data_IF_198109212628
#
_entry.id   IF_198109212628
#
_cell.length_a   1.000
_cell.length_b   1.000
_cell.length_c   1.000
_cell.angle_alpha   90.00
_cell.angle_beta   90.00
_cell.angle_gamma   90.00
#
_symmetry.space_group_name_H-M   'P 1'
#
loop_
_entity.id
_entity.type
_entity.pdbx_description
1 polymer ?
#
# COMPACT_ATOMS: atom_id res chain seq x y z
N UNK A 1 -3.20 9.86 36.92
CA UNK A 1 -2.77 10.56 36.30
C UNK A 1 -2.82 9.51 34.97
N UNK A 2 -3.32 10.50 34.04
CA UNK A 2 -2.97 8.93 32.07
C UNK A 2 -1.25 9.21 31.97
N UNK A 3 -0.73 7.89 32.18
CA UNK A 3 0.66 8.27 32.14
C UNK A 3 1.21 8.10 30.82
N UNK A 4 1.57 9.36 29.76
CA UNK A 4 1.83 9.69 28.57
C UNK A 4 3.30 8.50 28.30
N UNK A 5 3.76 8.10 27.36
CA UNK A 5 4.49 7.48 26.88
C UNK A 5 5.02 7.96 25.85
N UNK A 6 6.65 8.74 25.46
CA UNK A 6 6.95 9.35 24.54
C UNK A 6 8.54 8.58 24.75
N UNK A 7 8.69 8.55 22.92
CA UNK A 7 10.28 7.75 22.66
C UNK A 7 10.43 8.69 21.20
N UNK A 8 11.82 8.63 21.19
CA UNK A 8 12.48 9.75 20.72
C UNK A 8 14.18 9.10 19.20
N UNK A 9 13.91 9.32 17.96
CA UNK A 9 15.01 9.06 17.23
C UNK A 9 15.19 10.21 16.72
N UNK A 10 16.87 10.44 16.50
CA UNK A 10 17.40 11.21 15.45
C UNK A 10 17.39 10.43 14.34
N UNK A 11 17.10 11.26 13.21
CA UNK A 11 16.88 10.71 11.62
C UNK A 11 16.59 12.22 10.79
N UNK A 12 17.48 11.84 9.54
CA UNK A 12 17.64 12.95 8.48
C UNK A 12 17.97 14.34 9.38
N UNK A 13 18.76 14.78 10.23
CA UNK A 13 19.37 16.07 10.95
C UNK A 13 18.23 16.46 11.92
N UNK A 14 16.90 15.36 12.34
CA UNK A 14 16.11 16.00 13.12
C UNK A 14 16.18 15.44 14.07
N UNK A 15 14.85 15.62 15.13
CA UNK A 15 14.37 14.43 16.24
C UNK A 15 12.86 13.87 15.08
N UNK A 16 12.66 12.37 15.23
CA UNK A 16 11.39 11.88 15.16
C UNK A 16 10.55 11.45 16.43
N UNK A 17 9.56 12.11 16.72
CA UNK A 17 8.80 11.94 18.21
C UNK A 17 8.07 10.98 17.82
N UNK A 18 7.91 9.71 18.93
CA UNK A 18 6.52 8.96 18.61
C UNK A 18 5.60 9.06 20.61
N UNK A 19 4.20 9.45 20.56
CA UNK A 19 3.66 9.51 21.40
C UNK A 19 2.30 9.11 21.57
N UNK A 20 1.91 7.78 22.46
CA UNK A 20 1.02 7.67 23.23
C UNK A 20 0.65 7.54 24.21
N UNK A 21 -0.85 7.30 24.79
CA UNK A 21 -1.44 7.60 25.93
C UNK A 21 -2.47 8.93 26.29
N UNK A 22 -2.23 9.92 25.45
CA UNK A 22 -2.84 11.46 25.63
C UNK A 22 -4.21 11.63 24.74
N UNK A 23 -3.82 11.05 23.58
CA UNK A 23 -5.27 11.22 22.85
C UNK A 23 -5.86 10.01 22.34
N UNK A 24 -7.16 10.13 21.49
CA UNK A 24 -7.82 8.93 21.02
C UNK A 24 -7.81 7.95 21.77
N UNK A 25 -7.67 7.58 23.35
CA UNK A 25 -7.46 5.88 23.88
C UNK A 25 -8.09 5.26 23.48
N UNK A 26 -9.73 5.14 22.83
CA UNK A 26 -10.88 4.24 22.86
C UNK A 26 -10.68 3.58 21.52
N UNK A 27 -9.16 4.03 20.57
CA UNK A 27 -9.24 3.41 19.46
C UNK A 27 -8.07 2.35 19.63
N UNK A 28 -8.38 1.62 18.69
CA UNK A 28 -7.52 0.32 18.26
C UNK A 28 -6.06 0.65 18.51
N UNK A 29 -5.48 1.43 17.93
CA UNK A 29 -4.19 1.90 18.29
C UNK A 29 -4.57 3.82 17.72
N UNK A 30 -3.54 4.40 19.03
CA UNK A 30 -3.27 5.60 18.74
C UNK A 30 -2.12 6.55 18.81
N UNK A 31 -1.41 6.93 18.24
CA UNK A 31 0.05 7.64 18.11
C UNK A 31 -0.10 9.06 17.49
N UNK A 32 0.92 9.69 18.14
CA UNK A 32 1.09 11.37 17.58
C UNK A 32 2.51 11.23 17.71
N UNK A 33 2.70 11.03 16.18
CA UNK A 33 4.30 11.72 15.56
C UNK A 33 4.14 13.04 15.49
N UNK A 34 5.45 13.16 15.46
CA UNK A 34 6.29 14.61 15.55
C UNK A 34 7.53 14.27 14.67
N UNK A 35 7.76 15.52 13.29
CA UNK A 35 8.96 15.40 12.96
C UNK A 35 9.50 16.61 12.65
N UNK A 36 10.19 17.56 13.15
CA UNK A 36 10.21 19.00 13.38
C UNK A 36 9.37 19.77 14.16
N UNK A 37 8.40 20.08 13.70
CA UNK A 37 7.35 20.92 14.37
C UNK A 37 5.81 20.53 13.72
N UNK A 38 6.09 19.50 12.51
CA UNK A 38 5.02 18.76 12.15
C UNK A 38 4.40 17.89 12.97
N UNK A 39 3.25 17.68 12.79
CA UNK A 39 2.53 16.66 13.74
C UNK A 39 1.44 15.46 13.58
N UNK A 40 1.72 14.84 13.69
CA UNK A 40 0.36 13.87 12.42
C UNK A 40 -0.27 13.02 14.26
N UNK A 41 -1.63 13.15 14.15
CA UNK A 41 -2.26 11.93 14.89
C UNK A 41 -2.59 10.95 13.91
N UNK A 42 -2.40 9.74 13.82
CA UNK A 42 -2.82 8.44 13.62
C UNK A 42 -3.56 7.42 14.58
N UNK A 43 -4.30 6.89 14.27
CA UNK A 43 -5.87 6.21 15.03
C UNK A 43 -5.68 4.91 13.87
N UNK A 44 -5.46 4.07 14.38
CA UNK A 44 -6.06 2.42 13.63
C UNK A 44 -7.43 1.63 14.62
N UNK A 45 -8.05 1.53 13.61
CA UNK A 45 -9.46 0.28 14.44
C UNK A 45 -9.62 -0.29 13.29
N UNK A 46 -10.24 -1.72 14.28
CA UNK A 46 -10.40 -2.77 13.30
C UNK A 46 -11.63 -3.03 13.74
N UNK A 47 -12.69 -3.57 12.64
CA UNK A 47 -14.19 -4.23 13.33
C UNK A 47 -14.10 -5.38 13.86
N UNK A 48 -15.08 -5.70 15.05
CA UNK A 48 -14.83 -7.22 15.72
C UNK A 48 -15.22 -8.34 15.02
N UNK A 49 -15.62 -8.53 13.59
CA UNK A 49 -16.42 -9.59 12.82
C UNK A 49 -15.47 -8.92 12.08
N UNK A 50 -16.30 -10.10 10.90
CA UNK A 50 -16.39 -10.23 9.36
C UNK A 50 -16.89 -8.74 8.93
N UNK A 51 -16.45 -8.13 7.82
CA UNK A 51 -17.03 -7.05 7.02
C UNK A 51 -18.39 -7.70 6.20
N UNK A 52 -19.48 -6.98 6.13
CA UNK A 52 -21.11 -6.87 5.21
C UNK A 52 -20.28 -6.61 4.00
N UNK A 53 -19.41 -6.24 3.40
CA UNK A 53 -18.29 -6.03 2.26
C UNK A 53 -17.69 -7.42 1.70
N UNK A 54 -18.21 -8.37 1.09
CA UNK A 54 -17.29 -9.46 0.16
C UNK A 54 -16.45 -9.04 -0.73
N UNK A 55 -15.62 -10.15 -1.36
CA UNK A 55 -14.77 -10.34 -1.97
C UNK A 55 -13.35 -9.57 -2.20
N UNK A 56 -13.04 -8.19 -0.80
CA UNK A 56 -12.00 -8.17 -1.21
C UNK A 56 -11.36 -7.89 0.46
N UNK A 57 -10.60 -7.03 0.93
CA UNK A 57 -10.15 -6.72 2.33
C UNK A 57 -10.38 -5.19 2.14
N UNK A 58 -11.28 -4.84 3.07
CA UNK A 58 -11.52 -3.32 3.06
C UNK A 58 -10.83 -2.90 4.21
N UNK A 59 -9.63 -2.25 4.09
CA UNK A 59 -8.82 -1.54 4.14
C UNK A 59 -9.23 0.46 3.67
N UNK A 60 -9.23 1.09 4.31
CA UNK A 60 -9.52 2.51 4.05
C UNK A 60 -8.65 3.27 4.81
N UNK A 61 -7.67 4.03 4.23
CA UNK A 61 -6.75 4.91 4.81
C UNK A 61 -7.43 6.51 4.54
N UNK A 62 -7.33 7.33 5.43
CA UNK A 62 -7.69 8.91 5.32
C UNK A 62 -7.01 9.69 5.70
N UNK A 63 -5.89 10.47 4.88
CA UNK A 63 -5.45 11.45 5.14
C UNK A 63 -5.80 13.11 5.42
N UNK A 64 -6.42 13.74 6.41
CA UNK A 64 -7.06 14.84 6.69
C UNK A 64 -6.02 15.98 6.67
N UNK A 65 -5.43 16.90 6.10
CA UNK A 65 -4.67 18.17 6.43
C UNK A 65 -6.09 19.02 6.63
N UNK A 66 -5.63 19.69 8.27
CA UNK A 66 -6.34 21.09 8.63
C UNK A 66 -6.01 22.18 8.17
N UNK A 67 -6.79 23.15 7.92
CA UNK A 67 -5.80 24.71 7.96
C UNK A 67 -5.55 24.97 9.36
N UNK A 68 -6.11 24.68 9.98
CA UNK A 68 -5.06 24.93 12.09
C UNK A 68 -4.34 24.88 12.17
N UNK A 69 -3.34 23.08 11.38
CA UNK A 69 -2.53 23.08 11.50
C UNK A 69 -1.44 23.93 10.97
N UNK A 70 -1.49 25.13 9.88
CA UNK A 70 -0.91 25.67 9.17
C UNK A 70 -1.20 27.46 9.98
N UNK A 71 -1.86 27.24 11.23
CA UNK A 71 -2.66 28.50 11.23
C UNK A 71 -3.70 29.65 10.49
N UNK A 72 -4.17 28.98 9.46
CA UNK A 72 -4.87 29.49 8.46
C UNK A 72 -6.63 29.23 8.90
N UNK A 73 -7.10 30.20 8.21
CA UNK A 73 -8.75 29.83 7.74
C UNK A 73 -8.81 30.16 6.56
N UNK A 74 -9.90 28.68 6.15
CA UNK A 74 -9.99 28.25 4.74
C UNK A 74 -11.15 29.91 4.86
N UNK A 75 -10.17 30.14 3.65
CA UNK A 75 -10.93 32.03 2.61
C UNK A 75 -12.01 31.63 1.71
N UNK A 76 -12.89 30.59 2.24
CA UNK A 76 -14.58 30.23 1.26
C UNK A 76 -15.37 31.53 1.76
N UNK A 77 -15.95 31.83 1.30
CA UNK A 77 -16.83 32.61 1.69
C UNK A 77 -18.43 32.24 1.92
N UNK A 78 -18.02 30.77 1.41
CA UNK A 78 -19.64 30.62 2.04
C UNK A 78 -19.24 29.18 3.31
N UNK A 79 -18.58 28.52 3.14
CA UNK A 79 -18.16 27.40 4.32
C UNK A 79 -16.83 27.47 4.55
N UNK A 80 -16.43 27.89 5.91
CA UNK A 80 -15.16 27.95 6.35
C UNK A 80 -14.81 26.42 7.00
N UNK A 81 -15.23 25.57 6.54
CA UNK A 81 -14.59 24.40 7.15
C UNK A 81 -13.89 23.86 5.96
N UNK A 82 -12.90 22.44 6.47
CA UNK A 82 -12.39 21.52 5.45
C UNK A 82 -13.67 20.91 5.06
N UNK A 83 -13.33 20.45 3.35
CA UNK A 83 -14.26 20.00 2.84
C UNK A 83 -13.58 18.51 2.31
N UNK A 84 -14.18 18.23 0.69
CA UNK A 84 -13.45 16.99 0.39
C UNK A 84 -12.31 17.33 0.47
N UNK A 85 -11.25 15.84 0.44
CA UNK A 85 -9.52 15.89 0.65
C UNK A 85 -9.18 16.70 -0.45
N UNK A 86 -8.24 17.31 -0.10
CA UNK A 86 -7.25 17.46 -1.77
C UNK A 86 -6.69 16.50 -2.14
N UNK A 87 -6.19 16.84 -3.50
CA UNK A 87 -5.63 15.63 -4.53
C UNK A 87 -3.85 15.32 -3.89
N UNK A 88 -3.16 15.98 -3.51
CA UNK A 88 -2.17 15.72 -2.37
C UNK A 88 -2.37 14.88 -1.47
N UNK A 89 -3.68 15.30 -0.35
CA UNK A 89 -4.01 14.60 0.25
C UNK A 89 -4.57 13.50 0.03
N UNK A 90 -5.00 12.73 -1.13
CA UNK A 90 -5.62 12.02 -1.51
C UNK A 90 -4.35 11.14 -1.53
N UNK A 91 -3.19 11.44 -2.69
CA UNK A 91 -1.64 10.67 -2.76
C UNK A 91 -1.12 10.26 -2.13
N UNK A 92 -1.28 11.32 -0.44
CA UNK A 92 -0.53 11.25 0.57
C UNK A 92 -1.20 9.65 0.87
N UNK A 93 -2.64 9.75 1.32
CA UNK A 93 -3.53 8.46 1.67
C UNK A 93 -3.26 7.44 0.82
N UNK A 94 -3.17 7.25 -0.53
CA UNK A 94 -2.45 6.32 -1.29
C UNK A 94 -1.03 5.72 -1.26
N UNK A 95 -0.09 6.35 -1.11
CA UNK A 95 1.08 6.13 -0.52
C UNK A 95 1.11 5.59 0.59
N UNK A 96 0.66 5.67 1.79
CA UNK A 96 -0.05 5.01 2.94
C UNK A 96 -0.38 3.67 2.81
N UNK A 97 -1.29 3.88 2.33
CA UNK A 97 -2.45 2.44 1.48
C UNK A 97 -1.73 1.34 1.12
N UNK A 98 -0.91 1.63 -0.10
CA UNK A 98 -0.03 0.68 -0.99
C UNK A 98 0.99 0.52 -0.25
N UNK A 99 1.63 0.89 0.98
CA UNK A 99 2.76 0.47 1.85
C UNK A 99 2.02 -0.30 3.06
N UNK A 100 0.85 0.11 3.33
CA UNK A 100 0.60 -0.87 4.44
C UNK A 100 0.28 -1.92 4.37
N UNK A 101 -0.79 -1.71 2.95
CA UNK A 101 -1.73 -2.78 2.38
C UNK A 101 -1.49 -4.55 2.67
N UNK A 102 -0.16 -4.75 1.58
CA UNK A 102 0.52 -6.12 1.36
C UNK A 102 1.00 -6.15 2.59
N UNK A 103 1.05 -5.80 3.79
CA UNK A 103 1.44 -6.44 5.27
C UNK A 103 0.05 -7.15 6.06
N UNK A 104 -0.68 -7.12 5.30
CA UNK A 104 -2.28 -7.60 6.03
C UNK A 104 -2.52 -9.27 5.42
N UNK A 105 -2.72 -9.89 6.21
CA UNK A 105 -2.78 -11.48 5.89
C UNK A 105 -4.55 -10.60 4.45
N UNK A 106 -4.15 -11.37 3.53
CA UNK A 106 -5.20 -10.94 1.96
C UNK A 106 -6.45 -11.80 2.15
N UNK A 107 -6.62 -12.77 3.03
CA UNK A 107 -7.95 -13.82 3.57
C UNK A 107 -8.03 -12.92 4.84
N UNK A 108 -7.64 -11.15 5.28
CA UNK A 108 -8.59 -10.81 6.19
C UNK A 108 -9.70 -10.08 5.55
N UNK A 109 -11.24 -9.87 6.57
CA UNK A 109 -11.97 -9.74 6.45
C UNK A 109 -12.77 -8.93 7.33
N UNK A 110 -12.41 -8.46 8.40
CA UNK A 110 -12.31 -6.97 8.61
C UNK A 110 -12.24 -6.25 8.25
N UNK A 111 -13.19 -4.74 8.55
CA UNK A 111 -13.06 -3.63 7.94
C UNK A 111 -11.56 -3.25 9.27
N UNK A 112 -10.84 -2.34 8.50
CA UNK A 112 -9.35 -1.87 9.20
C UNK A 112 -9.76 -0.34 8.64
N UNK A 113 -9.61 0.63 9.45
CA UNK A 113 -9.62 2.04 9.18
C UNK A 113 -8.35 2.83 9.62
N UNK A 114 -7.50 3.54 9.12
CA UNK A 114 -6.23 4.02 9.51
C UNK A 114 -6.77 5.42 8.94
N UNK A 115 -6.52 6.31 10.19
CA UNK A 115 -6.94 7.88 10.22
C UNK A 115 -5.62 8.68 10.39
N UNK A 116 -5.40 9.46 9.63
CA UNK A 116 -4.12 10.44 9.66
C UNK A 116 -4.42 12.00 9.73
N UNK A 117 -4.57 13.00 11.19
CA UNK A 117 -4.70 13.98 11.07
C UNK A 117 -3.76 14.57 11.16
N UNK A 118 -3.43 15.50 10.44
CA UNK A 118 -2.19 16.95 10.38
C UNK A 118 -3.00 17.80 11.72
N UNK A 119 -1.92 17.73 12.24
CA UNK A 119 -2.44 18.76 13.66
C UNK A 119 -1.39 19.73 13.63
N UNK A 120 -0.13 19.84 13.15
CA UNK A 120 0.57 20.99 13.39
C UNK A 120 1.63 20.43 11.82
N UNK A 121 1.73 21.71 11.16
CA UNK A 121 2.61 21.40 9.83
C UNK A 121 3.96 22.70 10.28
N UNK A 122 4.86 22.55 10.09
CA UNK A 122 5.90 24.03 10.13
C UNK A 122 6.28 24.46 8.87
N UNK A 123 5.89 23.61 7.23
CA UNK A 123 6.30 24.84 6.37
C UNK A 123 7.77 23.92 5.38
N UNK A 124 8.24 22.89 6.59
CA UNK A 124 9.70 22.66 6.25
C UNK A 124 9.86 20.82 5.56
N UNK A 125 8.89 20.21 6.79
CA UNK A 125 8.93 18.91 6.77
C UNK A 125 7.36 18.47 5.79
N UNK A 126 7.75 17.47 5.51
CA UNK A 126 6.63 16.93 4.26
C UNK A 126 6.02 15.65 5.31
N UNK A 127 4.65 16.21 4.97
CA UNK A 127 3.73 15.70 5.98
C UNK A 127 3.49 13.96 5.65
N UNK A 128 3.57 13.16 4.83
CA UNK A 128 3.19 12.12 3.99
C UNK A 128 4.09 11.51 4.71
N UNK A 129 5.44 11.57 4.58
CA UNK A 129 6.35 10.35 5.29
C UNK A 129 6.25 10.73 7.24
N UNK A 130 5.80 11.33 7.44
CA UNK A 130 5.39 11.48 8.68
C UNK A 130 4.25 10.80 8.97
N UNK A 131 3.24 10.39 8.35
CA UNK A 131 2.12 10.02 8.18
C UNK A 131 2.33 8.73 7.70
N UNK A 132 2.65 8.18 7.16
CA UNK A 132 3.38 6.89 6.57
C UNK A 132 4.12 5.85 8.15
N UNK A 133 4.82 6.90 8.51
CA UNK A 133 5.22 6.55 10.07
C UNK A 133 4.60 6.39 10.99
N UNK A 134 3.43 7.76 11.34
CA UNK A 134 2.47 7.50 11.98
C UNK A 134 1.52 6.06 12.13
N UNK A 135 1.07 5.99 10.72
CA UNK A 135 0.69 4.81 10.17
C UNK A 135 1.08 3.21 11.02
N UNK A 136 2.08 3.18 10.41
CA UNK A 136 2.95 1.86 11.18
C UNK A 136 2.92 2.05 12.42
N UNK A 137 2.93 3.12 13.53
CA UNK A 137 3.19 2.99 14.38
C UNK A 137 1.56 2.78 15.32
N UNK A 138 1.08 3.65 14.81
CA UNK A 138 -0.26 3.21 15.53
C UNK A 138 -0.81 1.60 14.96
N UNK A 139 -0.67 1.25 13.76
CA UNK A 139 -1.13 0.12 13.48
C UNK A 139 0.07 -1.15 14.55
N UNK A 140 0.85 -0.34 14.97
CA UNK A 140 1.67 -1.59 15.45
C UNK A 140 1.61 -1.99 16.74
N UNK A 141 1.13 -0.36 17.49
CA UNK A 141 0.32 -0.60 18.89
C UNK A 141 -1.04 -0.95 19.00
N UNK A 142 -1.69 -1.25 17.78
CA UNK A 142 -2.87 -1.59 18.03
C UNK A 142 -3.46 -2.95 18.21
N UNK A 143 -4.36 -3.17 18.39
CA UNK A 143 -4.73 -4.71 18.67
C UNK A 143 -5.04 -5.46 17.23
N UNK A 144 -4.87 -4.67 15.68
CA UNK A 144 -4.84 -4.77 14.24
C UNK A 144 -3.43 -5.83 13.93
N UNK A 145 -4.23 -7.13 13.49
CA UNK A 145 -2.92 -7.76 13.19
C UNK A 145 -2.33 -7.78 11.51
N UNK A 146 -1.10 -7.09 11.90
CA UNK A 146 -0.23 -6.62 10.58
C UNK A 146 1.02 -7.03 10.57
N UNK A 147 1.93 -7.65 9.65
CA UNK A 147 2.90 -7.98 9.53
C UNK A 147 4.00 -6.24 9.37
N UNK A 148 3.98 -5.44 10.00
CA UNK A 148 4.72 -4.48 10.05
C UNK A 148 6.23 -4.63 10.86
N UNK A 149 6.47 -3.44 11.75
CA UNK A 149 6.42 -2.25 10.99
C UNK A 149 7.37 -1.77 9.56
N UNK A 150 7.04 -0.58 9.17
CA UNK A 150 7.37 0.09 7.93
C UNK A 150 8.04 1.09 8.55
N UNK A 151 8.91 1.87 7.64
CA UNK A 151 9.82 2.63 7.91
C UNK A 151 9.69 3.74 6.98
N UNK A 152 9.81 4.89 6.57
CA UNK A 152 9.71 5.60 5.03
C UNK A 152 10.34 6.82 5.09
N UNK A 153 11.29 7.26 4.40
CA UNK A 153 12.02 8.01 4.17
C UNK A 153 11.92 8.67 2.29
N UNK A 154 12.28 10.42 2.43
CA UNK A 154 12.23 10.83 1.03
C UNK A 154 14.45 11.12 1.24
N UNK A 155 14.53 10.81 -0.44
CA UNK A 155 16.03 10.63 -0.81
C UNK A 155 16.34 12.04 -1.61
N UNK A 156 16.84 12.93 -1.54
CA UNK A 156 17.15 14.29 -2.53
C UNK A 156 18.22 13.87 -2.67
N UNK A 157 18.97 14.69 -3.89
CA UNK A 157 20.60 14.61 -4.40
C UNK A 157 20.79 16.47 -4.53
N UNK A 158 21.87 16.41 -3.50
CA UNK A 158 22.21 18.39 -3.46
C UNK A 158 22.85 18.17 -4.83
N UNK A 159 23.24 19.56 -4.86
CA UNK A 159 23.85 20.41 -5.93
C UNK A 159 25.26 19.75 -6.25
N UNK A 160 26.14 19.43 -5.00
CA UNK A 160 27.40 18.71 -5.13
C UNK A 160 27.02 17.30 -5.27
N UNK A 161 26.33 16.54 -5.79
CA UNK A 161 25.75 15.38 -5.86
C UNK A 161 25.81 14.33 -4.82
N UNK A 162 25.51 14.82 -3.74
CA UNK A 162 25.45 14.29 -1.94
C UNK A 162 23.85 14.19 -2.22
N UNK A 163 23.61 12.80 -1.25
CA UNK A 163 22.62 12.32 -1.08
C UNK A 163 21.87 13.19 0.34
N UNK A 164 20.93 13.68 0.35
CA UNK A 164 20.08 13.70 1.80
C UNK A 164 19.13 12.90 1.83
N UNK A 165 18.95 13.00 3.17
CA UNK A 165 17.73 12.36 3.67
C UNK A 165 16.67 12.91 4.05
N UNK A 166 15.41 13.22 4.17
CA UNK A 166 14.49 13.76 4.43
C UNK A 166 14.34 15.40 4.20
N UNK A 167 14.76 15.85 2.73
CA UNK A 167 14.84 17.00 2.94
C UNK A 167 13.69 17.97 2.52
N UNK A 168 14.67 19.48 3.15
CA UNK A 168 13.06 20.06 3.21
C UNK A 168 12.97 20.54 1.97
N UNK A 169 12.07 21.45 2.07
CA UNK A 169 11.06 21.99 0.98
C UNK A 169 11.77 22.98 -0.07
N UNK A 170 12.95 23.35 0.29
CA UNK A 170 13.99 24.24 -0.25
C UNK A 170 14.62 23.32 -1.13
N UNK A 171 15.23 22.34 -0.06
CA UNK A 171 16.42 21.46 -0.46
C UNK A 171 15.42 20.81 -1.63
N UNK A 172 14.65 19.85 -1.32
CA UNK A 172 13.91 19.46 -2.35
C UNK A 172 13.52 20.14 -3.68
N UNK A 173 13.46 21.53 -3.93
CA UNK A 173 13.37 22.02 -5.06
C UNK A 173 14.60 22.07 -6.10
N UNK A 174 15.73 22.32 -5.24
CA UNK A 174 17.14 21.89 -5.82
C UNK A 174 17.86 21.09 -6.06
N UNK A 175 17.12 20.22 -5.65
CA UNK A 175 17.02 18.65 -5.78
C UNK A 175 17.07 17.91 -7.25
N UNK A 176 17.65 16.94 -7.73
CA UNK A 176 17.76 16.30 -8.81
C UNK A 176 16.99 15.19 -8.80
N UNK A 177 16.94 14.84 -7.53
CA UNK A 177 16.00 13.21 -7.13
C UNK A 177 14.67 13.73 -6.37
N UNK A 178 14.01 12.77 -6.26
CA UNK A 178 12.96 13.13 -5.29
C UNK A 178 12.61 11.38 -5.14
N UNK A 179 12.83 10.78 -4.62
CA UNK A 179 12.95 9.18 -4.28
C UNK A 179 11.92 8.96 -3.00
N UNK A 180 10.77 8.61 -2.95
CA UNK A 180 10.25 8.61 -1.57
C UNK A 180 9.96 6.88 -1.47
N UNK A 181 10.39 6.34 -0.34
CA UNK A 181 10.74 4.84 -0.40
C UNK A 181 9.96 4.39 0.88
N UNK A 182 9.23 3.29 1.14
CA UNK A 182 9.21 2.85 2.41
C UNK A 182 9.32 1.15 2.17
N UNK A 183 9.07 0.46 3.53
CA UNK A 183 9.65 -0.73 3.58
C UNK A 183 9.49 -1.08 4.96
N UNK A 184 9.70 -2.56 4.99
CA UNK A 184 9.79 -3.03 6.29
C UNK A 184 11.56 -3.07 6.85
N UNK A 185 11.81 -3.94 7.62
CA UNK A 185 13.04 -4.42 7.88
C UNK A 185 14.58 -5.12 6.80
N UNK A 186 13.73 -5.42 5.84
CA UNK A 186 13.92 -6.91 5.10
C UNK A 186 13.78 -6.21 3.46
N UNK A 187 12.77 -5.35 3.41
CA UNK A 187 12.94 -5.41 2.06
C UNK A 187 11.90 -4.00 1.92
N UNK A 188 12.36 -3.22 0.96
CA UNK A 188 11.51 -2.23 0.64
C UNK A 188 10.05 -2.90 -0.32
N UNK A 189 9.14 -2.24 0.12
CA UNK A 189 7.69 -2.20 -0.67
C UNK A 189 7.06 -1.29 -1.18
N UNK A 190 7.58 0.00 -1.03
CA UNK A 190 6.73 1.13 -2.03
C UNK A 190 7.90 1.95 -2.10
N UNK A 191 7.48 2.11 -3.87
CA UNK A 191 8.38 3.60 -4.33
C UNK A 191 8.02 4.31 -4.65
N UNK A 192 8.17 5.86 -5.11
CA UNK A 192 7.64 6.49 -5.91
C UNK A 192 8.63 7.43 -5.76
N UNK A 193 9.19 7.89 -7.08
CA UNK A 193 10.36 8.89 -7.50
C UNK A 193 10.38 9.55 -9.18
N UNK A 194 10.61 10.70 -8.97
CA UNK A 194 11.06 11.51 -10.27
C UNK A 194 11.96 12.23 -10.08
N UNK A 195 12.93 12.21 -11.16
CA UNK A 195 14.36 12.42 -11.40
C UNK A 195 14.73 13.01 -12.87
N UNK A 196 15.54 13.85 -12.33
CA UNK A 196 16.32 14.41 -13.30
C UNK A 196 17.08 13.96 -14.26
N UNK A 197 16.81 12.84 -14.96
CA UNK A 197 17.92 11.93 -16.22
C UNK A 197 19.21 11.29 -15.05
N UNK A 198 18.53 10.76 -13.97
CA UNK A 198 19.61 10.02 -12.86
C UNK A 198 19.84 8.78 -13.54
N UNK A 199 21.34 8.21 -13.64
CA UNK A 199 21.54 6.95 -13.91
C UNK A 199 20.93 5.89 -13.18
N UNK A 200 20.74 4.76 -13.33
CA UNK A 200 20.22 3.12 -13.13
C UNK A 200 21.51 3.17 -11.37
N UNK A 201 22.88 3.37 -11.81
CA UNK A 201 23.71 3.08 -10.49
C UNK A 201 23.32 4.30 -9.28
N UNK A 202 22.80 5.66 -9.70
CA UNK A 202 22.62 6.63 -9.09
C UNK A 202 21.69 6.43 -8.41
N UNK A 203 20.55 5.44 -8.67
CA UNK A 203 19.94 5.47 -8.53
C UNK A 203 19.16 4.17 -7.69
N UNK A 204 20.01 2.83 -7.82
CA UNK A 204 20.44 1.82 -6.49
C UNK A 204 20.83 2.37 -5.25
N UNK A 205 22.27 3.48 -5.67
CA UNK A 205 23.10 4.08 -4.39
C UNK A 205 21.93 4.78 -3.48
N UNK A 206 20.95 5.69 -4.35
CA UNK A 206 19.72 6.21 -3.44
C UNK A 206 18.75 4.65 -2.89
N UNK A 207 18.66 4.03 -3.27
CA UNK A 207 17.73 2.94 -2.57
C UNK A 207 19.02 2.31 -1.34
N UNK A 208 19.79 2.14 -1.47
CA UNK A 208 20.22 1.42 0.03
C UNK A 208 20.73 2.57 0.44
N UNK A 209 20.94 3.68 0.54
CA UNK A 209 21.17 4.84 1.26
C UNK A 209 19.78 5.38 2.30
N UNK A 210 18.75 4.98 1.64
CA UNK A 210 17.15 5.07 2.20
C UNK A 210 16.43 4.47 3.11
N UNK A 211 17.43 3.16 2.48
CA UNK A 211 16.91 1.93 3.29
C UNK A 211 17.57 1.45 4.48
N UNK A 212 18.71 2.26 4.97
CA UNK A 212 19.59 1.90 6.28
C UNK A 212 18.46 3.16 7.02
N UNK A 213 17.97 3.91 6.47
CA UNK A 213 17.22 5.03 7.63
C UNK A 213 15.75 3.96 7.49
N UNK A 214 15.27 3.38 6.54
CA UNK A 214 14.14 2.70 7.29
C UNK A 214 14.22 1.79 8.27
N UNK A 215 15.29 1.37 8.01
CA UNK A 215 15.65 -0.24 8.86
C UNK A 215 15.69 0.15 10.85
N UNK A 216 16.49 2.04 10.44
CA UNK A 216 16.30 2.27 11.87
C UNK A 216 15.36 2.59 12.22
N UNK A 217 14.02 3.29 11.29
CA UNK A 217 12.95 4.07 11.52
C UNK A 217 11.75 2.24 12.17
N UNK A 218 12.23 1.37 11.88
CA UNK A 218 11.56 0.18 11.78
C UNK A 218 11.83 -0.69 13.15
N UNK A 219 13.19 -0.77 13.76
CA UNK A 219 13.72 -1.09 14.77
C UNK A 219 13.40 0.23 15.92
N UNK A 220 13.56 1.29 15.61
CA UNK A 220 12.22 2.48 16.67
C UNK A 220 10.66 2.16 16.99
N UNK A 221 10.55 1.62 15.87
CA UNK A 221 8.67 1.18 16.20
C UNK A 221 8.48 -0.04 16.67
N UNK A 222 9.52 -1.00 16.50
CA UNK A 222 9.59 -1.99 17.38
C UNK A 222 9.53 -2.30 18.81
N UNK A 223 10.57 -1.25 19.14
CA UNK A 223 10.51 -0.29 20.87
C UNK A 223 9.64 0.16 20.92
N UNK A 224 9.08 1.25 20.44
CA UNK A 224 7.68 1.55 21.08
C UNK A 224 6.72 0.62 20.65
N UNK A 225 6.07 -0.69 20.15
CA UNK A 225 5.66 -1.69 20.02
C UNK A 225 5.92 -2.17 21.24
N UNK A 226 6.82 -2.55 21.80
CA UNK A 226 7.55 -3.66 23.04
C UNK A 226 7.11 -2.61 24.34
N UNK A 227 6.71 -1.40 24.17
CA UNK A 227 6.34 -0.90 25.65
C UNK A 227 4.84 -0.45 25.80
N UNK A 228 4.59 0.20 24.19
CA UNK A 228 3.13 0.64 24.31
C UNK A 228 2.29 -0.40 23.51
N UNK A 229 2.55 -1.84 23.11
CA UNK A 229 1.85 -2.43 22.02
C UNK A 229 0.44 -3.03 22.88
N UNK A 230 -0.71 -3.34 22.32
CA UNK A 230 -1.80 -4.36 22.66
C UNK A 230 -1.61 -5.62 21.94
N UNK A 231 -2.15 -6.47 22.47
CA UNK A 231 -2.11 -8.20 22.44
C UNK A 231 -2.77 -8.10 20.69
N UNK A 232 -2.43 -8.88 19.77
CA UNK A 232 -3.25 -9.19 18.57
C UNK A 232 -4.94 -9.60 18.42
N UNK A 233 -5.90 -9.04 18.02
CA UNK A 233 -6.93 -9.83 18.32
C UNK A 233 -6.82 -10.75 16.90
N UNK A 234 -7.84 -11.70 17.07
CA UNK A 234 -7.60 -12.82 16.17
C UNK A 234 -8.64 -12.35 14.77
N UNK A 235 -8.05 -11.89 13.44
CA UNK A 235 -8.66 -11.89 12.36
C UNK A 235 -9.82 -12.38 11.88
N UNK A 236 -10.63 -12.15 11.30
CA UNK A 236 -11.36 -13.24 11.27
C UNK A 236 -11.54 -13.23 9.06
N UNK A 237 -10.79 -14.29 9.43
CA UNK A 237 -10.07 -14.69 8.19
C UNK A 237 -10.99 -15.40 7.10
N UNK A 238 -11.54 -15.46 5.88
CA UNK A 238 -12.27 -16.54 5.07
C UNK A 238 -11.03 -17.55 4.75
N UNK A 239 -11.68 -19.23 4.91
CA UNK A 239 -11.04 -20.00 4.43
C UNK A 239 -11.94 -21.32 4.81
N UNK A 240 -11.75 -22.06 4.06
CA UNK A 240 -12.43 -23.50 3.64
C UNK A 240 -11.51 -24.63 5.07
N UNK A 241 -12.27 -25.84 4.89
CA UNK A 241 -11.18 -26.25 5.74
C UNK A 241 -9.66 -27.08 4.83
N UNK A 242 -8.90 -27.17 4.54
CA UNK A 242 -7.87 -27.79 4.34
C UNK A 242 -8.30 -29.14 3.24
N UNK A 243 -9.05 -29.87 3.37
CA UNK A 243 -9.62 -30.98 2.68
C UNK A 243 -10.47 -30.36 1.48
N UNK A 244 -11.71 -29.35 1.25
CA UNK A 244 -11.88 -28.92 0.91
C UNK A 244 -10.85 -27.74 -0.16
N UNK A 245 -10.37 -27.09 0.47
CA UNK A 245 -9.29 -25.99 -0.31
C UNK A 245 -8.47 -27.16 -1.21
N UNK A 246 -8.01 -27.88 -0.59
CA UNK A 246 -7.17 -28.97 -1.76
C UNK A 246 -8.03 -29.51 -2.82
N UNK A 247 -9.59 -30.17 -2.34
CA UNK A 247 -10.36 -31.04 -3.60
C UNK A 247 -10.60 -29.55 -4.45
N UNK A 248 -10.99 -28.13 -3.71
CA UNK A 248 -11.43 -27.42 -4.93
C UNK A 248 -10.20 -26.90 -5.84
N UNK A 249 -8.53 -27.00 -5.49
CA UNK A 249 -7.90 -26.89 -6.13
C UNK A 249 -7.33 -27.88 -7.32
N UNK A 250 -7.65 -29.14 -6.77
CA UNK A 250 -7.60 -30.15 -7.72
C UNK A 250 -8.29 -30.04 -9.01
N UNK A 251 -9.80 -29.59 -8.66
CA UNK A 251 -10.79 -29.75 -9.82
C UNK A 251 -10.52 -28.27 -9.99
N UNK A 252 -10.15 -27.27 -10.15
CA UNK A 252 -9.34 -25.84 -10.58
C UNK A 252 -8.57 -26.71 -12.08
N UNK A 253 -7.12 -27.22 -11.28
CA UNK A 253 -6.27 -27.96 -12.20
C UNK A 253 -7.02 -28.86 -12.86
N UNK A 254 -7.67 -29.46 -12.59
CA UNK A 254 -8.11 -30.59 -13.76
C UNK A 254 -9.24 -30.22 -14.94
N UNK A 255 -10.24 -28.97 -14.63
CA UNK A 255 -10.91 -28.19 -15.41
C UNK A 255 -9.90 -27.70 -16.34
N UNK A 256 -8.63 -27.40 -16.54
CA UNK A 256 -7.77 -26.77 -17.18
C UNK A 256 -7.50 -25.03 -16.98
N UNK A 257 -7.63 -25.05 -15.34
CA UNK A 257 -6.95 -23.76 -15.41
C UNK A 257 -5.80 -23.10 -16.10
N UNK A 258 -4.98 -23.94 -15.91
CA UNK A 258 -3.27 -23.73 -16.60
C UNK A 258 -3.40 -23.30 -17.57
N UNK A 259 -4.37 -24.33 -18.63
CA UNK A 259 -4.43 -23.91 -20.27
C UNK A 259 -5.42 -22.90 -20.73
N UNK A 260 -6.20 -22.65 -20.04
CA UNK A 260 -7.13 -21.11 -20.13
C UNK A 260 -6.50 -19.69 -20.00
N UNK A 261 -5.39 -19.88 -19.23
CA UNK A 261 -4.69 -18.60 -18.98
C UNK A 261 -4.03 -18.26 -19.90
N UNK A 262 -3.53 -19.27 -20.84
CA UNK A 262 -2.71 -18.90 -22.28
C UNK A 262 -3.41 -19.04 -23.52
N UNK A 263 -4.27 -19.08 -23.41
CA UNK A 263 -5.34 -18.81 -24.55
C UNK A 263 -5.23 -17.01 -24.89
N UNK A 264 -5.84 -16.94 -26.31
CA UNK A 264 -5.52 -15.70 -27.15
C UNK A 264 -6.57 -15.83 -28.28
N UNK A 265 -7.07 -14.56 -28.47
CA UNK A 265 -7.23 -13.08 -27.43
C UNK A 265 -7.47 -13.39 -26.01
N UNK A 266 -7.40 -12.04 -25.14
CA UNK A 266 -7.96 -12.20 -23.86
C UNK A 266 -9.38 -12.39 -23.27
N UNK A 267 -10.22 -11.80 -24.95
CA UNK A 267 -11.53 -12.93 -24.63
C UNK A 267 -12.01 -14.45 -24.07
N UNK A 268 -11.37 -14.72 -25.28
CA UNK A 268 -10.95 -16.55 -25.06
C UNK A 268 -10.79 -17.23 -23.75
N UNK A 269 -9.81 -16.26 -22.77
CA UNK A 269 -9.03 -16.23 -21.19
C UNK A 269 -11.09 -16.56 -20.51
N UNK A 270 -11.08 -15.20 -20.68
CA UNK A 270 -12.06 -14.61 -19.97
C UNK A 270 -13.53 -15.78 -20.15
N UNK A 271 -13.88 -16.28 -21.01
CA UNK A 271 -14.88 -16.75 -21.45
C UNK A 271 -14.34 -18.43 -20.71
N UNK A 272 -13.37 -19.02 -21.25
CA UNK A 272 -12.60 -20.31 -20.27
C UNK A 272 -12.59 -20.35 -18.93
N UNK A 273 -12.38 -19.42 -18.52
CA UNK A 273 -12.28 -18.91 -17.10
C UNK A 273 -13.58 -19.26 -16.28
N UNK A 274 -14.55 -18.20 -17.25
CA UNK A 274 -16.14 -18.23 -16.58
C UNK A 274 -16.59 -19.41 -16.57
N UNK A 275 -16.28 -20.34 -17.64
CA UNK A 275 -16.61 -21.30 -17.77
C UNK A 275 -16.01 -22.57 -16.78
N UNK A 276 -14.61 -22.95 -16.53
CA UNK A 276 -14.57 -23.05 -15.02
C UNK A 276 -14.75 -23.20 -14.02
N UNK A 277 -14.64 -21.67 -13.90
CA UNK A 277 -15.58 -21.21 -12.59
C UNK A 277 -16.96 -22.10 -11.92
N UNK A 278 -17.59 -22.06 -13.04
CA UNK A 278 -19.07 -22.16 -13.17
C UNK A 278 -18.77 -23.95 -12.67
N UNK A 279 -18.42 -24.52 -13.95
CA UNK A 279 -18.37 -25.86 -13.35
C UNK A 279 -17.75 -26.36 -11.93
N UNK A 280 -16.88 -25.83 -11.48
CA UNK A 280 -15.99 -26.04 -10.32
C UNK A 280 -16.97 -25.28 -8.55
N UNK A 281 -18.04 -24.46 -9.37
CA UNK A 281 -18.83 -23.97 -8.28
C UNK A 281 -20.22 -24.65 -8.35
N UNK A 282 -20.61 -25.66 -9.76
CA UNK A 282 -21.23 -26.97 -9.31
C UNK A 282 -20.95 -28.08 -8.76
N UNK A 283 -19.37 -28.76 -9.02
CA UNK A 283 -18.71 -29.57 -8.38
C UNK A 283 -19.07 -29.34 -7.01
N UNK A 284 -18.21 -27.81 -6.46
CA UNK A 284 -18.28 -27.45 -4.75
C UNK A 284 -19.32 -27.62 -3.99
N UNK A 285 -20.75 -26.84 -4.71
CA UNK A 285 -22.10 -27.05 -4.20
C UNK A 285 -22.73 -28.86 -4.11
N UNK A 286 -22.41 -29.59 -5.23
CA UNK A 286 -22.52 -30.89 -4.36
C UNK A 286 -22.22 -31.86 -3.92
N UNK A 287 -20.56 -31.61 -3.69
CA UNK A 287 -19.25 -32.37 -2.64
C UNK A 287 -19.66 -31.50 -1.11
N UNK A 288 -20.10 -30.18 -0.77
CA UNK A 288 -19.44 -29.35 0.14
C UNK A 288 -21.10 -28.37 0.49
N UNK A 289 -22.15 -28.86 0.56
CA UNK A 289 -23.56 -28.25 0.64
C UNK A 289 -23.52 -27.09 1.89
N UNK A 290 -22.99 -27.64 2.91
CA UNK A 290 -22.75 -26.88 4.49
C UNK A 290 -21.29 -26.10 4.57
N UNK A 291 -20.54 -25.77 2.96
CA UNK A 291 -19.74 -24.69 3.23
C UNK A 291 -20.14 -23.44 2.67
N UNK A 292 -19.85 -22.46 3.89
CA UNK A 292 -20.34 -20.87 4.12
C UNK A 292 -19.10 -20.47 3.01
N UNK A 293 -19.51 -18.87 2.71
CA UNK A 293 -18.90 -18.22 1.79
C UNK A 293 -18.33 -19.32 0.71
N UNK A 294 -19.08 -20.04 -0.32
CA UNK A 294 -18.29 -20.88 -1.47
C UNK A 294 -18.02 -19.56 -2.34
N UNK A 295 -18.78 -18.55 -2.82
CA UNK A 295 -18.35 -17.94 -4.60
C UNK A 295 -17.29 -17.53 -4.17
N UNK A 296 -17.01 -16.77 -2.51
CA UNK A 296 -16.01 -15.86 -2.71
C UNK A 296 -14.51 -17.22 -2.26
N UNK A 297 -14.67 -17.93 -1.48
CA UNK A 297 -13.51 -18.97 -1.18
C UNK A 297 -12.84 -19.39 -2.79
N UNK A 298 -14.14 -19.79 -3.54
CA UNK A 298 -13.83 -20.32 -4.91
C UNK A 298 -13.15 -19.07 -5.80
N UNK A 299 -13.64 -17.84 -5.82
CA UNK A 299 -12.87 -16.31 -6.21
C UNK A 299 -11.68 -17.03 -5.83
N UNK A 300 -11.31 -16.88 -4.52
CA UNK A 300 -9.86 -16.53 -4.13
C UNK A 300 -8.71 -17.83 -4.39
N UNK A 301 -9.66 -19.28 -3.97
CA UNK A 301 -9.14 -20.48 -4.99
C UNK A 301 -8.32 -20.47 -6.01
N UNK A 302 -8.78 -20.20 -6.98
CA UNK A 302 -9.16 -20.17 -8.74
C UNK A 302 -7.94 -18.73 -8.33
N UNK A 303 -7.88 -18.02 -8.03
CA UNK A 303 -6.84 -16.94 -8.14
C UNK A 303 -5.66 -17.57 -7.32
N UNK A 304 -5.42 -18.12 -6.67
CA UNK A 304 -4.36 -18.92 -5.89
C UNK A 304 -3.42 -20.11 -7.04
N UNK A 305 -4.82 -20.67 -7.40
CA UNK A 305 -4.44 -21.63 -8.37
C UNK A 305 -3.86 -20.99 -9.74
N UNK A 306 -3.85 -20.00 -10.36
CA UNK A 306 -3.94 -19.08 -11.40
C UNK A 306 -2.20 -18.67 -11.07
N UNK A 307 -2.57 -17.87 -9.91
CA UNK A 307 -1.28 -17.03 -9.38
C UNK A 307 0.20 -18.34 -9.69
N UNK A 308 -0.06 -19.22 -9.12
CA UNK A 308 0.71 -20.56 -8.94
C UNK A 308 1.29 -20.91 -9.96
N UNK A 309 0.49 -21.25 -11.05
CA UNK A 309 0.36 -21.78 -12.56
C UNK A 309 0.80 -20.37 -13.34
N UNK A 310 1.04 -19.40 -13.16
CA UNK A 310 1.79 -18.27 -14.26
C UNK A 310 3.07 -17.98 -13.56
N UNK A 311 3.22 -18.52 -11.92
CA UNK A 311 4.59 -17.88 -11.88
C UNK A 311 5.34 -19.13 -12.16
N UNK A 312 5.06 -20.27 -11.69
CA UNK A 312 5.72 -21.67 -12.24
C UNK A 312 6.16 -21.77 -13.61
N UNK A 313 5.36 -21.23 -14.93
CA UNK A 313 5.56 -21.65 -16.12
C UNK A 313 6.60 -19.67 -16.56
N UNK A 314 6.35 -18.94 -16.00
CA UNK A 314 7.22 -17.94 -16.21
C UNK A 314 8.76 -17.96 -15.51
N UNK A 315 9.16 -18.95 -14.29
CA UNK A 315 10.03 -19.18 -13.58
C UNK A 315 10.73 -20.40 -14.37
N UNK A 316 10.02 -21.23 -14.73
CA UNK A 316 10.54 -22.59 -15.47
C UNK A 316 10.95 -22.96 -16.68
N UNK A 317 9.31 -22.03 -17.68
CA UNK A 317 9.30 -22.52 -19.07
C UNK A 317 9.81 -20.97 -19.35
N UNK A 318 9.88 -20.02 -19.03
CA UNK A 318 9.94 -18.54 -19.67
C UNK A 318 9.02 -18.32 -20.28
N UNK A 319 7.59 -19.03 -19.87
CA UNK A 319 6.40 -18.80 -21.05
C UNK A 319 5.28 -17.56 -20.65
N UNK A 320 5.24 -16.79 -21.37
CA UNK A 320 4.00 -15.72 -20.38
C UNK A 320 2.98 -16.10 -20.92
N UNK A 321 1.43 -15.84 -20.60
CA UNK A 321 0.47 -15.81 -20.92
C UNK A 321 0.08 -15.18 -22.19
N UNK A 322 0.69 -14.44 -22.72
CA UNK A 322 0.80 -13.73 -23.69
C UNK A 322 1.35 -13.98 -24.89
N UNK A 323 2.23 -14.84 -24.57
CA UNK A 323 2.80 -15.65 -25.97
C UNK A 323 4.10 -15.30 -25.70
N UNK A 324 4.64 -13.82 -25.11
CA UNK A 324 5.90 -13.56 -25.31
C UNK A 324 7.24 -13.67 -24.48
N UNK A 325 8.25 -13.40 -25.16
CA UNK A 325 9.62 -13.42 -24.36
C UNK A 325 9.42 -12.76 -23.36
N UNK A 326 10.69 -13.12 -22.36
CA UNK A 326 10.31 -11.86 -20.95
C UNK A 326 10.95 -10.88 -21.29
N UNK A 327 11.94 -10.64 -22.13
CA UNK A 327 12.50 -9.42 -22.99
C UNK A 327 11.89 -8.84 -23.79
N UNK A 328 10.59 -9.26 -24.30
CA UNK A 328 10.05 -8.44 -25.26
C UNK A 328 8.93 -7.54 -25.08
N UNK A 329 8.74 -6.50 -25.62
CA UNK A 329 7.53 -5.44 -25.48
C UNK A 329 6.58 -5.61 -26.41
N UNK A 330 5.46 -5.29 -26.19
CA UNK A 330 4.28 -5.50 -26.46
C UNK A 330 4.29 -4.27 -28.53
N UNK A 331 4.03 -4.28 -29.56
CA UNK A 331 3.59 -3.70 -30.85
C UNK A 331 3.30 -2.64 -30.41
N UNK A 332 4.12 -1.47 -30.83
CA UNK A 332 4.04 0.14 -30.23
C UNK A 332 3.71 0.89 -31.78
N UNK A 333 3.09 1.64 -31.46
CA UNK A 333 1.88 2.49 -32.53
C UNK A 333 1.60 3.65 -32.31
N UNK A 334 2.47 4.38 -32.83
CA UNK A 334 1.85 6.55 -31.99
C UNK A 334 1.27 6.70 -33.62
N UNK A 335 0.38 8.21 -33.31
CA UNK A 335 0.32 9.05 -34.10
C UNK A 335 0.10 10.55 -33.29
N UNK A 336 0.11 11.36 -34.34
CA UNK A 336 0.37 12.82 -33.84
C UNK A 336 -0.82 13.33 -34.42
N UNK A 337 -1.16 14.94 -34.06
CA UNK A 337 -1.86 15.38 -34.86
C UNK A 337 -3.17 14.84 -35.46
N UNK A 338 -3.78 14.20 -34.13
CA UNK A 338 -5.16 13.50 -34.52
C UNK A 338 -6.56 14.34 -34.60
N UNK A 339 -6.02 15.55 -33.87
CA UNK A 339 -7.98 16.48 -33.54
C UNK A 339 -7.26 17.35 -34.58
N UNK A 340 -8.54 17.99 -35.24
CA UNK A 340 -8.09 19.37 -36.24
C UNK A 340 -8.34 20.64 -35.39
N UNK A 341 -8.57 20.70 -33.79
CA UNK A 341 -8.55 22.15 -33.37
C UNK A 341 -7.71 22.10 -32.03
N UNK A 342 -7.32 21.38 -31.70
CA UNK A 342 -6.33 21.11 -30.00
C UNK A 342 -5.16 21.46 -30.42
N UNK A 343 -4.23 22.11 -29.53
CA UNK A 343 -2.77 22.85 -29.77
C UNK A 343 -1.92 21.81 -30.26
N UNK A 344 -1.76 20.45 -29.98
CA UNK A 344 -1.52 19.22 -30.01
C UNK A 344 -2.00 17.89 -29.32
N UNK A 345 -1.89 17.10 -30.29
CA UNK A 345 -2.48 15.77 -29.72
C UNK A 345 -1.75 14.36 -30.23
N UNK A 346 -1.82 13.61 -29.44
CA UNK A 346 -0.60 11.81 -29.82
C UNK A 346 -2.11 11.39 -29.38
N UNK A 347 -1.82 10.26 -30.06
CA UNK A 347 -2.32 8.77 -29.17
C UNK A 347 -1.20 8.00 -29.63
N UNK A 348 -0.43 7.26 -28.50
CA UNK A 348 0.35 5.87 -27.75
C UNK A 348 -0.48 5.22 -27.64
N UNK A 349 -0.35 3.79 -28.56
CA UNK A 349 -1.09 2.41 -28.00
C UNK A 349 0.71 1.52 -28.10
N UNK A 350 0.26 0.44 -26.77
CA UNK A 350 1.17 -0.55 -26.88
C UNK A 350 0.76 -1.93 -26.63
N UNK A 351 0.46 -2.83 -27.42
CA UNK A 351 -0.23 -3.59 -27.16
C UNK A 351 -2.15 -3.20 -27.31
N UNK A 352 -2.51 -4.24 -26.44
CA UNK A 352 -4.06 -3.61 -25.61
C UNK A 352 -4.09 -2.82 -25.06
N UNK A 353 -3.24 -1.78 -24.05
CA UNK A 353 -2.95 -0.42 -24.18
C UNK A 353 -3.22 1.08 -24.89
#
# INVERSE_FOLDING_TARGET
MQEEKKWSLQIGGRELIITTGLLAQQAGGAVTVQYGDTVILATATMSKGASRITGYFPLMVDFEERYYAAGKIKGSRFIKREGRPSDASILAGRAVDRTIRPLFDSRMRNEVQVVLTTLSYDGENNSDIVAMIAASAALSISNVPWNGPIGAVRVGIDEKGAFILNPNNEEEKNSSLELLLAGTREKINMIEASGKEISEEKMAEAFEFGFLAIQKITTFIEQVKKEGGKEKSQPALIRGSEEFETIIKEAFIKEGIGEALYLLPKQAVEEKMSAISSMVASFAKEKFPDQTSMDELLSLISDEVADEVVHTNILQEEKRPDGRKLTEIRPIWCKVGVLPRTHGTGVFTRGET
#
